data_IF_119664644468
#
_entry.id   IF_119664644468
#
_cell.length_a   1.000
_cell.length_b   1.000
_cell.length_c   1.000
_cell.angle_alpha   90.00
_cell.angle_beta   90.00
_cell.angle_gamma   90.00
#
_symmetry.space_group_name_H-M   'P 1'
#
loop_
_entity.id
_entity.type
_entity.pdbx_description
1 polymer ?
#
# COMPACT_ATOMS: atom_id res chain seq x y z
N UNK A 1 -17.91 -6.07 16.15
CA UNK A 1 -16.98 -4.61 15.56
C UNK A 1 -16.13 -5.13 14.95
N UNK A 2 -16.54 -5.56 13.89
CA UNK A 2 -14.87 -6.55 13.13
C UNK A 2 -15.09 -6.66 11.67
N UNK A 3 -14.85 -5.92 11.54
CA UNK A 3 -14.81 -5.27 9.99
C UNK A 3 -13.24 -4.63 10.18
N UNK A 4 -12.30 -4.13 9.00
CA UNK A 4 -11.29 -3.46 8.46
C UNK A 4 -11.87 -2.76 7.45
N UNK A 5 -13.28 -2.18 6.71
CA UNK A 5 -14.15 -1.12 6.07
C UNK A 5 -13.74 0.15 6.81
N UNK A 6 -13.29 0.35 7.92
CA UNK A 6 -12.97 1.58 8.27
C UNK A 6 -11.59 2.32 8.04
N UNK A 7 -11.08 0.91 8.28
CA UNK A 7 -9.42 1.11 7.80
C UNK A 7 -9.16 1.32 6.58
N UNK A 8 -10.30 0.70 5.49
CA UNK A 8 -9.91 1.32 4.18
C UNK A 8 -10.28 2.30 4.02
N UNK A 9 -11.41 2.74 4.04
CA UNK A 9 -11.96 4.05 3.62
C UNK A 9 -10.69 5.32 4.60
N UNK A 10 -10.46 5.12 5.85
CA UNK A 10 -9.01 6.20 6.22
C UNK A 10 -8.30 6.02 5.33
N UNK A 11 -7.65 4.56 4.93
CA UNK A 11 -6.54 4.95 4.10
C UNK A 11 -6.82 5.55 2.79
N UNK A 12 -8.07 5.13 1.77
CA UNK A 12 -8.59 5.84 0.81
C UNK A 12 -8.62 7.47 0.85
N UNK A 13 -9.25 7.87 2.17
CA UNK A 13 -8.95 9.41 2.57
C UNK A 13 -7.63 10.02 2.32
N UNK A 14 -6.24 9.05 3.28
CA UNK A 14 -5.12 9.96 3.34
C UNK A 14 -4.77 9.16 1.46
N UNK A 15 -4.71 8.66 0.65
CA UNK A 15 -4.57 8.69 -0.77
C UNK A 15 -5.21 9.73 -1.50
N UNK A 16 -6.31 10.01 -1.13
CA UNK A 16 -6.86 11.46 -1.97
C UNK A 16 -6.68 12.38 -1.11
N UNK A 17 -5.91 13.06 -0.39
CA UNK A 17 -5.26 13.75 0.77
C UNK A 17 -4.07 14.08 -0.33
N UNK A 18 -3.36 12.91 -0.55
CA UNK A 18 -2.27 12.90 -1.13
C UNK A 18 -2.00 12.85 -2.52
N UNK A 19 -2.71 12.46 -3.19
CA UNK A 19 -3.04 11.90 -4.73
C UNK A 19 -3.80 12.91 -5.26
N UNK A 20 -5.03 13.10 -5.37
CA UNK A 20 -6.40 13.93 -5.59
C UNK A 20 -6.49 15.10 -5.31
N UNK A 21 -5.95 15.42 -3.94
CA UNK A 21 -6.51 16.94 -3.54
C UNK A 21 -5.42 17.97 -4.52
N UNK A 22 -5.60 19.31 -4.81
CA UNK A 22 -4.89 20.09 -5.65
C UNK A 22 -3.63 20.25 -4.84
N UNK A 23 -3.45 20.68 -3.27
CA UNK A 23 -2.23 21.08 -2.49
C UNK A 23 -1.70 19.84 -1.84
N UNK A 24 -1.47 18.86 -1.97
CA UNK A 24 -1.64 17.80 -0.56
C UNK A 24 -0.58 17.76 0.10
N UNK A 25 0.21 18.99 0.15
CA UNK A 25 1.86 19.17 1.02
C UNK A 25 1.43 19.94 1.71
N UNK A 26 0.37 21.13 1.74
CA UNK A 26 0.38 22.19 2.61
C UNK A 26 0.02 21.90 3.36
N UNK A 27 0.80 22.79 4.33
CA UNK A 27 0.49 22.86 5.86
C UNK A 27 -1.01 22.29 6.60
N UNK A 28 -2.06 23.95 6.26
CA UNK A 28 -3.25 23.62 6.59
C UNK A 28 -3.85 22.46 6.08
N UNK A 29 -4.08 21.95 5.18
CA UNK A 29 -4.02 20.14 4.47
C UNK A 29 -4.19 19.20 5.36
N UNK A 30 -2.61 19.25 5.66
CA UNK A 30 -2.25 17.92 6.69
C UNK A 30 -2.58 18.34 8.16
N UNK A 31 -2.18 19.48 8.44
CA UNK A 31 -3.05 19.60 9.79
C UNK A 31 -4.21 19.73 9.91
N UNK A 32 -5.43 20.09 8.89
CA UNK A 32 -7.01 19.38 9.08
C UNK A 32 -6.79 18.06 9.07
N UNK A 33 -5.71 17.24 8.26
CA UNK A 33 -6.45 15.94 8.17
C UNK A 33 -6.06 15.23 9.30
N UNK A 34 -4.40 15.52 9.74
CA UNK A 34 -3.58 14.77 10.91
C UNK A 34 -4.77 14.86 12.10
N UNK A 35 -5.47 15.87 12.41
CA UNK A 35 -6.34 16.45 13.30
C UNK A 35 -7.92 15.75 13.14
N UNK A 36 -8.57 15.36 11.89
CA UNK A 36 -9.46 14.88 11.73
C UNK A 36 -9.42 13.55 11.95
N UNK A 37 -8.46 13.09 11.31
CA UNK A 37 -8.30 11.63 11.44
C UNK A 37 -8.09 11.06 13.21
N UNK A 38 -7.19 11.46 13.79
CA UNK A 38 -7.23 11.81 15.17
C UNK A 38 -8.14 12.21 16.05
N UNK A 39 -9.17 13.33 15.40
CA UNK A 39 -10.34 12.68 16.55
C UNK A 39 -11.26 11.32 16.03
N UNK A 40 -11.14 10.97 14.83
CA UNK A 40 -11.84 10.24 14.68
C UNK A 40 -11.73 8.56 15.50
N UNK A 41 -10.42 8.62 15.57
CA UNK A 41 -9.73 7.39 15.96
C UNK A 41 -9.90 7.46 17.35
N UNK A 42 -10.04 8.57 18.33
CA UNK A 42 -9.97 8.67 19.31
C UNK A 42 -11.39 8.67 19.85
N UNK A 43 -12.48 9.30 19.16
CA UNK A 43 -14.13 9.30 19.01
C UNK A 43 -14.23 7.73 19.01
N UNK A 44 -13.90 6.58 17.99
CA UNK A 44 -14.34 5.79 17.94
C UNK A 44 -13.78 4.81 18.83
N UNK A 45 -12.69 5.32 18.95
CA UNK A 45 -11.86 4.13 20.51
C UNK A 45 -12.37 4.75 21.71
N UNK A 46 -13.06 5.67 22.12
CA UNK A 46 -13.96 5.66 22.79
C UNK A 46 -15.60 5.25 23.22
N UNK A 47 -15.60 4.69 21.87
CA UNK A 47 -17.18 4.44 21.44
C UNK A 47 -16.81 2.51 21.27
N UNK A 48 -16.02 2.12 20.90
CA UNK A 48 -15.52 0.58 20.34
C UNK A 48 -14.68 0.43 21.65
N UNK A 49 -14.31 0.94 22.37
CA UNK A 49 -12.90 0.46 23.34
C UNK A 49 -11.51 0.73 22.28
N UNK A 50 -10.20 0.58 23.31
CA UNK A 50 -8.92 0.67 22.18
C UNK A 50 -8.63 -0.24 21.56
N UNK A 51 -9.43 -1.73 21.51
CA UNK A 51 -9.21 -2.66 20.40
C UNK A 51 -9.44 -2.15 19.54
N UNK A 52 -10.66 -1.04 18.93
CA UNK A 52 -10.26 -0.60 17.70
C UNK A 52 -9.46 -0.58 16.88
N UNK A 53 -8.63 0.28 17.60
CA UNK A 53 -7.33 0.22 16.85
C UNK A 53 -7.42 -0.35 15.78
N UNK A 54 -6.70 -1.33 16.46
CA UNK A 54 -6.48 -2.56 16.07
C UNK A 54 -7.43 -3.05 14.56
N UNK A 55 -8.58 -2.54 14.53
CA UNK A 55 -9.39 -3.01 13.52
C UNK A 55 -10.01 -2.26 12.38
N UNK A 56 -9.79 -0.34 13.03
CA UNK A 56 -10.61 0.33 12.37
C UNK A 56 -9.50 1.35 12.04
N UNK A 57 -8.54 1.71 12.49
CA UNK A 57 -7.21 2.19 12.33
C UNK A 57 -6.44 1.94 10.67
N UNK A 58 -6.47 2.73 9.91
CA UNK A 58 -6.02 2.00 8.75
C UNK A 58 -4.43 1.95 8.68
N UNK A 59 -3.92 2.63 9.04
CA UNK A 59 -2.52 2.33 9.46
C UNK A 59 -2.01 1.23 10.18
N UNK A 60 -2.59 1.00 11.45
CA UNK A 60 -2.93 -0.20 12.10
C UNK A 60 -3.01 -1.81 11.13
N UNK A 61 -4.25 -1.45 10.92
CA UNK A 61 -4.56 -2.74 10.07
C UNK A 61 -3.01 -2.83 8.81
N UNK A 62 -2.93 -1.87 8.23
CA UNK A 62 -1.99 -1.78 6.91
C UNK A 62 -0.32 -2.64 7.48
N UNK A 63 -0.07 -1.85 8.65
CA UNK A 63 1.25 -2.11 9.66
C UNK A 63 1.09 -3.65 9.70
N UNK A 64 -0.03 -4.32 10.33
CA UNK A 64 -0.11 -5.55 10.69
C UNK A 64 -0.62 -5.99 9.88
N UNK A 65 -0.92 -6.22 8.51
CA UNK A 65 -0.65 -6.88 7.93
C UNK A 65 0.64 -6.95 6.85
N UNK A 66 1.51 -5.90 6.54
CA UNK A 66 2.98 -5.69 6.38
C UNK A 66 3.79 -6.57 7.29
N UNK A 67 3.65 -6.50 8.99
CA UNK A 67 3.85 -7.50 9.60
C UNK A 67 4.05 -8.76 9.59
N UNK A 68 3.17 -9.28 8.60
CA UNK A 68 3.00 -10.72 8.61
C UNK A 68 4.56 -11.08 8.02
N UNK A 69 5.23 -9.97 6.89
CA UNK A 69 6.48 -10.46 6.52
C UNK A 69 7.39 -10.17 7.35
N UNK A 70 7.55 -9.38 8.58
CA UNK A 70 8.34 -9.05 9.35
C UNK A 70 9.27 -10.51 9.65
N UNK A 71 10.68 -10.48 10.13
CA UNK A 71 11.27 -11.42 10.89
C UNK A 71 11.43 -11.26 12.51
N UNK A 72 10.63 -10.49 12.86
CA UNK A 72 9.93 -10.30 14.19
C UNK A 72 9.39 -10.77 14.56
N UNK A 73 8.15 -11.63 15.01
CA UNK A 73 6.92 -11.55 15.92
C UNK A 73 7.08 -12.47 17.08
N UNK A 74 5.53 -12.16 17.68
CA UNK A 74 5.67 -12.19 19.12
C UNK A 74 4.53 -13.76 19.27
N UNK A 75 5.22 -14.46 20.06
CA UNK A 75 4.35 -16.31 20.12
C UNK A 75 3.15 -15.60 20.61
N UNK A 76 2.13 -17.11 20.99
CA UNK A 76 1.03 -16.72 21.53
C UNK A 76 0.81 -16.44 23.04
N UNK A 77 2.14 -16.13 23.76
CA UNK A 77 2.88 -16.05 25.04
C UNK A 77 3.43 -14.50 25.31
N UNK A 78 3.51 -14.05 24.13
CA UNK A 78 3.70 -12.60 24.22
C UNK A 78 5.14 -12.44 23.96
N UNK A 79 6.07 -13.34 23.43
CA UNK A 79 7.34 -13.23 23.64
C UNK A 79 8.10 -13.19 21.94
N UNK A 80 9.01 -11.91 22.12
CA UNK A 80 9.11 -11.89 20.64
C UNK A 80 10.29 -12.95 20.45
N UNK A 81 10.20 -13.25 19.11
CA UNK A 81 10.63 -14.42 18.67
C UNK A 81 11.09 -14.52 17.16
N UNK A 82 12.28 -15.04 16.71
CA UNK A 82 12.82 -14.18 14.98
C UNK A 82 11.83 -15.64 14.38
N UNK A 83 11.54 -15.56 13.28
CA UNK A 83 11.50 -16.76 12.25
C UNK A 83 11.85 -15.90 10.91
N UNK A 84 11.70 -16.51 9.75
CA UNK A 84 12.23 -16.49 8.00
C UNK A 84 11.51 -15.58 7.89
N UNK A 85 11.60 -14.44 7.25
CA UNK A 85 10.85 -13.26 6.47
C UNK A 85 9.71 -14.11 5.66
N UNK A 86 8.35 -13.56 5.39
CA UNK A 86 7.38 -14.17 4.56
C UNK A 86 6.76 -15.07 5.16
N UNK A 87 7.63 -16.15 6.35
CA UNK A 87 7.14 -17.26 6.62
C UNK A 87 5.55 -17.00 7.85
N UNK A 88 5.21 -15.73 8.08
CA UNK A 88 3.98 -15.28 8.67
C UNK A 88 2.99 -15.37 7.80
N UNK A 89 3.14 -15.19 6.78
CA UNK A 89 2.35 -14.97 5.35
C UNK A 89 1.21 -16.36 5.45
N UNK A 90 1.58 -17.41 5.59
CA UNK A 90 0.49 -18.53 5.72
C UNK A 90 -0.30 -18.11 6.35
N UNK A 91 0.21 -17.48 8.02
CA UNK A 91 -1.00 -17.95 9.10
C UNK A 91 -1.99 -16.63 8.73
N UNK A 92 -1.62 -15.88 7.72
CA UNK A 92 -2.75 -14.58 7.93
C UNK A 92 -4.49 -14.99 6.89
N UNK A 93 -5.21 -14.77 7.84
CA UNK A 93 -6.62 -15.35 7.63
C UNK A 93 -7.08 -13.69 7.24
N UNK A 94 -7.39 -13.35 6.25
CA UNK A 94 -7.85 -11.90 5.77
C UNK A 94 -9.58 -11.63 6.35
N UNK A 95 -9.76 -10.84 7.24
CA UNK A 95 -11.03 -10.35 7.94
C UNK A 95 -11.87 -9.47 6.80
N UNK A 96 -12.71 -9.25 6.89
CA UNK A 96 -13.42 -8.86 5.81
C UNK A 96 -13.16 -7.36 6.16
N UNK A 97 -12.76 -6.60 4.80
CA UNK A 97 -12.70 -5.67 4.49
C UNK A 97 -10.84 -5.48 4.36
N UNK A 98 -10.30 -6.42 4.88
CA UNK A 98 -8.65 -6.12 4.75
C UNK A 98 -8.45 -6.52 3.76
N UNK A 99 -9.11 -7.27 2.82
CA UNK A 99 -8.89 -7.09 1.01
C UNK A 99 -8.80 -5.67 0.51
N UNK A 100 -9.70 -4.93 1.13
CA UNK A 100 -10.39 -3.75 0.44
C UNK A 100 -8.92 -2.71 0.43
N UNK A 101 -8.30 -2.93 2.25
CA UNK A 101 -7.10 -2.15 2.56
C UNK A 101 -6.26 -2.17 1.66
N UNK A 102 -5.72 -3.62 0.97
CA UNK A 102 -4.73 -3.82 0.43
C UNK A 102 -4.99 -3.51 -0.75
N UNK A 103 -6.28 -3.76 -1.57
CA UNK A 103 -6.71 -2.89 -2.96
C UNK A 103 -6.57 -1.48 -2.91
N UNK A 104 -7.02 -1.02 -1.99
CA UNK A 104 -6.97 0.57 -1.76
C UNK A 104 -5.38 1.15 -1.91
N UNK A 105 -4.54 0.87 -1.40
CA UNK A 105 -2.82 0.90 -1.13
C UNK A 105 -2.39 0.55 -2.60
N UNK A 106 -2.80 -0.57 -2.85
CA UNK A 106 -2.22 -1.44 -4.22
C UNK A 106 -2.28 -0.23 -5.54
N UNK A 107 -3.87 0.64 -5.85
CA UNK A 107 -4.30 1.04 -6.37
C UNK A 107 -4.30 2.09 -6.25
N UNK A 108 -3.95 2.93 -5.38
CA UNK A 108 -3.49 4.16 -5.19
C UNK A 108 -1.50 4.35 -5.73
N UNK A 109 -1.04 3.40 -5.23
CA UNK A 109 0.22 3.40 -5.65
C UNK A 109 -0.10 3.02 -7.21
N UNK A 110 -0.59 2.50 -7.96
CA UNK A 110 -0.93 2.59 -9.01
C UNK A 110 -0.80 3.80 -9.44
N UNK A 111 -2.21 4.55 -9.27
CA UNK A 111 -2.66 5.82 -9.57
C UNK A 111 -1.30 6.72 -9.61
N UNK A 112 -0.29 6.54 -8.26
CA UNK A 112 0.80 7.37 -8.14
C UNK A 112 1.36 7.41 -9.60
N UNK A 113 1.77 6.14 -9.99
CA UNK A 113 2.74 5.72 -11.08
C UNK A 113 1.92 6.32 -12.48
N UNK A 114 0.30 6.21 -12.57
CA UNK A 114 -0.48 6.84 -13.42
C UNK A 114 -0.25 8.61 -13.97
N UNK A 115 -0.13 8.89 -12.61
CA UNK A 115 -0.34 10.46 -12.32
C UNK A 115 1.14 10.92 -13.05
N UNK A 116 2.27 9.93 -12.85
CA UNK A 116 3.90 10.79 -13.24
C UNK A 116 3.91 10.58 -15.27
N UNK A 117 2.69 9.82 -15.80
CA UNK A 117 2.94 9.67 -17.30
C UNK A 117 2.43 11.01 -17.79
N UNK A 118 3.27 11.11 -19.21
CA UNK A 118 2.77 12.30 -20.26
C UNK A 118 1.32 12.01 -20.31
N UNK A 119 0.68 10.88 -20.66
CA UNK A 119 -1.09 10.95 -20.78
C UNK A 119 -1.43 11.32 -19.74
N UNK A 120 -1.24 10.94 -18.55
CA UNK A 120 -2.28 11.72 -17.46
C UNK A 120 -1.89 12.96 -17.48
N UNK A 121 -0.71 13.78 -17.90
CA UNK A 121 0.14 15.12 -17.70
C UNK A 121 -1.03 15.70 -19.02
N UNK A 122 -1.17 15.32 -20.05
CA UNK A 122 -1.83 15.48 -21.13
C UNK A 122 -3.62 15.68 -21.02
N UNK A 123 -4.19 14.24 -20.17
CA UNK A 123 -5.24 14.29 -20.16
C UNK A 123 -5.91 15.27 -18.72
N UNK A 124 -5.27 15.62 -17.92
CA UNK A 124 -5.30 16.83 -17.00
C UNK A 124 -5.21 18.32 -17.48
N UNK A 125 -4.30 18.54 -18.23
CA UNK A 125 -3.89 19.62 -18.75
C UNK A 125 -3.95 20.88 -18.07
N UNK A 126 -4.69 22.06 -18.67
CA UNK A 126 -4.78 23.11 -17.67
C UNK A 126 -5.52 23.10 -16.31
N UNK A 127 -6.27 22.16 -16.00
CA UNK A 127 -7.10 22.03 -15.00
C UNK A 127 -6.37 22.36 -13.50
N UNK A 128 -6.94 23.37 -12.66
CA UNK A 128 -6.09 23.99 -11.69
C UNK A 128 -7.18 23.51 -10.40
N UNK A 129 -6.87 24.00 -8.89
CA UNK A 129 -7.52 23.55 -8.08
C UNK A 129 -8.77 22.57 -7.53
N UNK A 130 -10.22 23.07 -7.46
CA UNK A 130 -11.30 22.27 -7.61
C UNK A 130 -11.02 20.78 -8.33
N UNK A 131 -10.97 21.61 -9.90
CA UNK A 131 -11.37 20.68 -11.11
C UNK A 131 -9.85 19.71 -11.29
N UNK A 132 -8.96 20.19 -10.55
CA UNK A 132 -7.73 19.34 -10.67
C UNK A 132 -7.97 17.91 -9.59
N UNK A 133 -8.55 19.06 -8.79
CA UNK A 133 -8.99 17.29 -7.58
C UNK A 133 -10.10 16.69 -8.25
N UNK A 134 -10.94 17.07 -8.83
CA UNK A 134 -11.89 16.47 -9.53
C UNK A 134 -11.57 15.39 -10.14
N UNK A 135 -10.86 15.59 -11.14
CA UNK A 135 -10.46 14.73 -12.12
C UNK A 135 -9.45 13.53 -11.36
N UNK A 136 -8.61 13.64 -10.44
CA UNK A 136 -7.91 12.82 -10.17
C UNK A 136 -8.51 12.39 -9.02
N UNK A 137 -9.31 12.53 -8.43
CA UNK A 137 -10.50 11.83 -7.70
C UNK A 137 -11.05 10.72 -8.30
N UNK A 138 -11.81 11.35 -9.71
CA UNK A 138 -11.95 10.08 -10.46
C UNK A 138 -10.87 9.35 -10.70
N UNK A 139 -10.06 10.01 -11.42
CA UNK A 139 -8.61 8.89 -11.58
C UNK A 139 -8.30 7.41 -10.58
N UNK A 140 -7.98 8.33 -9.37
CA UNK A 140 -7.79 7.34 -8.08
C UNK A 140 -8.90 6.70 -8.03
N UNK A 141 -10.65 6.50 -7.89
CA UNK A 141 -11.17 5.56 -7.79
C UNK A 141 -11.40 4.80 -8.75
N UNK A 142 -11.13 4.98 -10.32
CA UNK A 142 -10.93 3.82 -11.61
C UNK A 142 -9.66 3.29 -11.37
N UNK A 143 -8.75 3.56 -10.94
CA UNK A 143 -7.56 2.86 -10.99
C UNK A 143 -7.71 2.07 -9.96
N UNK A 144 -8.14 1.87 -8.40
CA UNK A 144 -7.84 1.20 -7.74
C UNK A 144 -9.25 0.19 -8.22
N UNK A 145 -10.31 0.68 -8.83
CA UNK A 145 -11.11 -0.37 -9.41
C UNK A 145 -11.00 -1.52 -10.58
N UNK A 146 -9.97 -0.80 -11.27
CA UNK A 146 -9.14 -1.64 -12.66
C UNK A 146 -8.62 -2.92 -11.86
N UNK A 147 -7.48 -2.07 -10.49
CA UNK A 147 -6.70 -3.18 -10.08
C UNK A 147 -7.63 -3.96 -9.54
N UNK A 148 -8.37 -3.63 -8.54
CA UNK A 148 -9.40 -4.13 -7.68
C UNK A 148 -10.32 -5.45 -8.50
N UNK A 149 -10.93 -5.20 -10.14
CA UNK A 149 -11.14 -5.84 -11.07
C UNK A 149 -10.20 -7.28 -11.41
N UNK A 150 -8.96 -6.33 -12.09
CA UNK A 150 -8.18 -7.19 -12.33
C UNK A 150 -8.00 -8.51 -11.07
N UNK A 151 -7.82 -8.29 -10.56
CA UNK A 151 -7.59 -9.17 -8.76
C UNK A 151 -8.21 -9.99 -9.24
N UNK A 152 -9.67 -9.95 -9.16
CA UNK A 152 -11.23 -10.92 -9.03
C UNK A 152 -11.60 -11.01 -9.92
N UNK A 153 -11.13 -10.51 -11.30
CA UNK A 153 -10.99 -11.76 -12.64
C UNK A 153 -9.97 -13.07 -12.62
N UNK A 154 -8.79 -12.72 -12.07
CA UNK A 154 -7.41 -13.38 -11.99
C UNK A 154 -8.41 -14.81 -10.82
N UNK A 155 -8.85 -14.28 -9.86
CA UNK A 155 -9.77 -15.06 -8.86
C UNK A 155 -10.68 -15.99 -9.36
N UNK A 156 -11.61 -15.37 -10.16
CA UNK A 156 -12.89 -15.92 -10.98
C UNK A 156 -12.09 -16.92 -11.93
N UNK A 157 -11.31 -16.77 -12.41
CA UNK A 157 -10.66 -18.03 -13.42
C UNK A 157 -10.24 -18.75 -13.16
N UNK A 158 -9.05 -18.40 -11.88
CA UNK A 158 -8.08 -19.52 -10.97
C UNK A 158 -9.30 -20.70 -9.93
N UNK A 159 -10.85 -19.83 -9.69
CA UNK A 159 -11.66 -21.19 -9.39
C UNK A 159 -12.52 -22.02 -10.06
N UNK A 160 -12.50 -21.09 -11.27
CA UNK A 160 -12.61 -22.23 -12.35
C UNK A 160 -11.86 -23.24 -12.56
N UNK A 161 -10.57 -23.34 -12.89
CA UNK A 161 -9.68 -23.80 -13.40
C UNK A 161 -9.59 -25.14 -12.20
N UNK A 162 -9.58 -24.57 -10.93
CA UNK A 162 -9.23 -25.09 -9.84
C UNK A 162 -10.43 -25.74 -9.09
N UNK A 163 -11.90 -25.87 -10.35
CA UNK A 163 -13.20 -26.58 -9.54
C UNK A 163 -13.22 -26.45 -8.46
N UNK A 164 -12.97 -25.12 -7.68
CA UNK A 164 -13.36 -24.69 -6.38
C UNK A 164 -15.22 -23.97 -6.35
N UNK A 165 -15.71 -24.79 -5.63
CA UNK A 165 -16.80 -24.28 -5.43
C UNK A 165 -17.28 -22.70 -4.06
N UNK A 166 -16.28 -22.53 -3.78
CA UNK A 166 -16.30 -21.50 -2.38
C UNK A 166 -17.04 -20.29 -3.67
N UNK A 167 -17.60 -19.07 -2.72
CA UNK A 167 -18.41 -18.03 -3.62
C UNK A 167 -16.57 -17.50 -3.81
N UNK A 168 -17.22 -16.67 -4.84
CA UNK A 168 -15.60 -15.39 -5.28
C UNK A 168 -15.15 -14.69 -4.08
N UNK A 169 -15.79 -14.16 -3.00
CA UNK A 169 -15.27 -13.13 -2.08
C UNK A 169 -14.67 -14.32 -0.82
N UNK A 170 -14.99 -15.22 -0.72
CA UNK A 170 -14.16 -16.31 0.20
C UNK A 170 -13.24 -16.38 -0.59
N UNK A 171 -12.91 -17.07 -2.46
CA UNK A 171 -11.18 -17.31 -2.75
C UNK A 171 -10.92 -16.01 -3.04
N UNK A 172 -11.57 -14.88 -3.00
CA UNK A 172 -10.54 -13.85 -2.95
C UNK A 172 -9.60 -13.00 -1.67
N UNK A 173 -10.72 -13.76 -0.52
CA UNK A 173 -10.09 -13.15 0.97
C UNK A 173 -8.78 -14.50 1.31
N UNK A 174 -9.23 -15.44 0.90
CA UNK A 174 -8.27 -16.71 0.81
C UNK A 174 -7.22 -16.26 -0.13
N UNK A 175 -6.62 -15.66 -1.35
CA UNK A 175 -5.47 -15.57 -1.64
C UNK A 175 -5.28 -14.05 -1.75
N UNK A 176 -5.91 -13.30 -0.96
CA UNK A 176 -5.12 -12.17 -0.80
C UNK A 176 -4.08 -11.46 -0.38
N UNK A 177 -3.54 -12.90 0.64
CA UNK A 177 -2.11 -12.48 1.42
C UNK A 177 -1.08 -12.47 0.07
N UNK A 178 -1.41 -13.20 -0.73
CA UNK A 178 -0.43 -12.76 -1.85
C UNK A 178 0.21 -11.76 -2.38
N UNK A 179 -0.55 -10.77 -1.95
CA UNK A 179 -0.49 -9.40 -2.64
C UNK A 179 0.51 -8.47 -1.68
N UNK A 180 0.31 -8.99 -0.23
CA UNK A 180 1.03 -8.37 0.63
C UNK A 180 2.46 -8.11 1.00
N UNK A 181 3.47 -8.92 0.05
CA UNK A 181 4.39 -8.45 -0.69
C UNK A 181 4.77 -7.75 -1.58
N UNK A 182 3.73 -7.59 -2.65
CA UNK A 182 3.35 -6.54 -3.47
C UNK A 182 3.24 -4.99 -3.20
N UNK A 183 2.58 -4.67 -2.24
CA UNK A 183 2.31 -3.78 -0.72
C UNK A 183 3.62 -3.18 -0.53
N UNK A 184 4.43 -4.19 -0.52
CA UNK A 184 5.38 -3.27 0.61
C UNK A 184 6.23 -2.89 -0.65
N UNK A 185 6.68 -4.02 -1.72
CA UNK A 185 7.50 -3.80 -2.62
C UNK A 185 6.87 -2.23 -3.20
N UNK A 186 5.83 -2.03 -3.70
CA UNK A 186 5.65 -0.73 -4.10
C UNK A 186 5.51 0.92 -2.81
N UNK A 187 5.27 0.03 -1.99
CA UNK A 187 5.37 1.32 -0.80
C UNK A 187 6.84 1.53 -1.02
N UNK A 188 7.89 0.67 -0.94
CA UNK A 188 9.70 0.96 -0.85
C UNK A 188 9.25 1.64 -2.26
N UNK A 189 9.08 1.23 -3.45
CA UNK A 189 9.78 2.27 -4.48
C UNK A 189 9.01 3.45 -4.89
N UNK A 190 7.48 3.70 -4.18
CA UNK A 190 7.36 5.00 -4.59
C UNK A 190 7.16 5.92 -3.43
N UNK A 191 7.89 5.16 -2.17
CA UNK A 191 7.77 6.49 -0.91
C UNK A 191 9.62 6.64 -0.13
N UNK A 192 10.60 5.55 -1.51
CA UNK A 192 11.86 5.58 -0.95
C UNK A 192 12.89 7.42 -1.45
N UNK A 193 12.29 7.74 -1.93
CA UNK A 193 12.93 9.20 -2.37
C UNK A 193 12.75 10.20 -1.43
N UNK A 194 10.94 10.12 -1.34
CA UNK A 194 10.47 11.07 -0.47
C UNK A 194 10.74 11.09 1.25
N UNK A 195 11.09 9.34 1.44
CA UNK A 195 12.18 9.20 2.74
C UNK A 195 13.60 9.83 3.12
N UNK A 196 13.98 9.33 1.86
CA UNK A 196 15.42 10.31 2.15
C UNK A 196 15.54 11.71 1.94
N UNK A 197 14.21 12.22 1.19
CA UNK A 197 14.59 13.76 1.05
C UNK A 197 13.92 14.44 1.94
N UNK A 198 12.40 14.34 1.81
CA UNK A 198 11.57 14.78 3.10
C UNK A 198 12.19 14.64 5.10
N UNK A 199 12.69 13.32 4.76
CA UNK A 199 13.35 13.10 6.23
C UNK A 199 14.77 13.75 6.51
N UNK A 200 14.97 14.48 5.57
CA UNK A 200 16.06 15.02 6.09
C UNK A 200 15.31 16.68 6.60
N UNK A 201 14.27 17.30 5.94
CA UNK A 201 13.61 18.63 6.40
C UNK A 201 12.83 18.01 7.84
N UNK A 202 12.18 16.60 7.74
CA UNK A 202 11.66 16.30 9.26
C UNK A 202 12.85 16.41 9.77
N UNK A 203 14.06 16.11 9.76
CA UNK A 203 15.02 16.07 11.10
C UNK A 203 15.33 17.51 11.18
N UNK A 204 15.30 18.34 10.40
CA UNK A 204 15.38 20.31 10.89
C UNK A 204 14.22 20.69 11.43
N UNK A 205 13.49 20.54 10.79
CA UNK A 205 11.83 20.69 11.41
C UNK A 205 12.00 20.44 13.13
N UNK A 206 12.34 18.90 13.39
CA UNK A 206 12.45 18.54 14.56
C UNK A 206 13.32 19.37 15.33
N UNK A 207 14.14 19.97 14.76
CA UNK A 207 14.97 20.61 16.03
C UNK A 207 15.17 21.85 16.01
N UNK A 208 13.73 22.73 15.21
CA UNK A 208 13.35 23.94 16.18
C UNK A 208 11.77 23.45 15.74
N UNK A 209 11.11 22.69 16.57
CA UNK A 209 9.64 22.38 16.44
C UNK A 209 8.52 23.56 16.65
N UNK A 210 8.80 24.55 17.40
CA UNK A 210 7.99 26.04 17.64
C UNK A 210 8.76 27.11 16.91
N UNK A 211 9.49 26.91 16.05
CA UNK A 211 9.85 27.93 15.34
C UNK A 211 10.96 29.33 16.34
N UNK A 212 10.94 28.76 17.35
CA UNK A 212 11.72 29.57 18.48
C UNK A 212 13.25 30.00 18.87
N UNK A 213 13.49 29.50 17.03
CA UNK A 213 15.14 29.05 17.33
C UNK A 213 15.98 28.38 18.19
N UNK A 214 15.36 27.47 18.70
CA UNK A 214 15.90 26.16 19.80
C UNK A 214 16.41 24.98 19.01
N UNK A 215 17.53 25.37 18.40
CA UNK A 215 17.77 24.48 17.81
C UNK A 215 18.49 23.21 18.53
N UNK A 216 17.76 22.06 19.16
CA UNK A 216 17.78 21.05 19.59
C UNK A 216 18.73 20.05 19.49
N UNK A 217 19.25 20.05 18.16
CA UNK A 217 19.99 19.21 17.34
C UNK A 217 21.65 19.09 16.80
N UNK A 218 21.57 20.67 16.41
CA UNK A 218 21.91 21.68 15.28
C UNK A 218 21.93 21.62 14.07
N UNK A 219 20.44 21.01 13.74
CA UNK A 219 20.24 20.91 12.24
C UNK A 219 19.09 21.73 12.10
N UNK A 220 18.79 22.51 12.96
CA UNK A 220 17.05 23.80 12.19
C UNK A 220 17.50 24.36 10.69
N UNK A 221 18.86 24.75 10.55
CA UNK A 221 19.29 25.13 9.28
C UNK A 221 19.80 24.40 7.66
N UNK A 222 19.35 23.29 8.54
CA UNK A 222 19.98 22.05 7.20
C UNK A 222 19.21 22.28 6.37
N UNK A 223 19.36 22.14 5.02
CA UNK A 223 18.75 22.25 3.58
C UNK A 223 18.60 20.29 3.26
N UNK A 224 17.71 20.14 2.36
CA UNK A 224 17.81 18.96 1.14
C UNK A 224 18.61 19.06 0.98
N UNK A 225 19.77 18.10 1.00
CA UNK A 225 20.72 17.43 0.05
C UNK A 225 20.47 16.26 -0.63
N UNK A 226 20.29 17.06 -1.95
CA UNK A 226 19.82 16.24 -2.99
C UNK A 226 20.82 15.38 -3.87
N UNK A 227 21.79 15.46 -3.03
CA UNK A 227 23.32 14.57 -3.41
C UNK A 227 23.21 13.31 -2.89
N UNK A 228 22.57 12.74 -1.95
CA UNK A 228 22.71 12.01 -0.77
C UNK A 228 22.64 10.87 -1.69
N UNK A 229 21.61 10.66 -2.61
CA UNK A 229 20.87 9.37 -3.64
C UNK A 229 21.05 9.90 -4.83
N UNK A 230 21.80 9.06 -6.28
CA UNK A 230 21.63 9.37 -7.45
C UNK A 230 19.99 9.35 -8.30
N UNK A 231 19.62 9.78 -8.92
CA UNK A 231 18.83 9.15 -10.03
C UNK A 231 18.52 7.68 -10.34
N UNK A 232 19.85 7.09 -10.38
CA UNK A 232 19.99 5.74 -11.12
C UNK A 232 20.15 4.74 -9.64
N UNK A 233 20.57 5.48 -8.35
CA UNK A 233 20.30 4.56 -7.39
C UNK A 233 18.71 4.40 -7.33
N UNK A 234 18.17 5.91 -7.01
CA UNK A 234 16.60 5.69 -6.67
C UNK A 234 15.94 4.86 -8.15
N UNK A 235 15.86 4.66 -9.46
CA UNK A 235 15.43 3.85 -10.03
C UNK A 235 15.92 2.30 -9.77
N UNK A 236 17.30 1.88 -9.35
CA UNK A 236 17.48 0.56 -9.19
C UNK A 236 16.68 0.22 -7.87
N UNK A 237 16.84 1.04 -6.56
CA UNK A 237 15.91 0.68 -5.58
C UNK A 237 14.25 0.27 -5.65
N UNK A 238 13.52 1.47 -6.84
CA UNK A 238 12.36 0.85 -7.16
C UNK A 238 12.35 -0.28 -7.49
N UNK A 239 13.15 -0.91 -8.78
CA UNK A 239 12.50 -1.53 -9.53
C UNK A 239 13.57 -3.36 -9.01
N UNK A 240 14.09 -3.20 -7.84
CA UNK A 240 14.29 -4.31 -6.95
C UNK A 240 13.21 -4.25 -6.05
N UNK A 241 12.44 -3.33 -5.39
CA UNK A 241 11.70 -3.47 -4.23
C UNK A 241 10.43 -3.94 -4.85
N UNK A 242 9.86 -3.60 -6.54
CA UNK A 242 9.02 -4.04 -7.02
C UNK A 242 9.13 -5.41 -7.33
N UNK A 243 10.58 -5.84 -8.30
CA UNK A 243 10.59 -6.87 -8.36
C UNK A 243 10.55 -8.02 -7.24
N UNK A 244 11.20 -7.77 -6.41
CA UNK A 244 11.19 -8.77 -4.84
C UNK A 244 10.38 -9.19 -4.41
N UNK A 245 9.31 -7.74 -4.57
CA UNK A 245 7.62 -7.98 -3.85
C UNK A 245 6.97 -8.92 -4.81
N UNK A 246 7.04 -8.60 -6.10
CA UNK A 246 6.08 -9.65 -6.81
C UNK A 246 6.86 -10.94 -6.29
N UNK A 247 8.38 -11.39 -6.97
CA UNK A 247 8.45 -12.07 -6.69
C UNK A 247 7.88 -13.36 -5.28
N UNK A 248 8.10 -12.45 -4.05
CA UNK A 248 7.92 -12.74 -2.42
C UNK A 248 5.78 -12.88 -2.94
N UNK A 249 5.46 -12.56 -3.85
CA UNK A 249 3.97 -12.59 -3.81
C UNK A 249 3.22 -13.78 -4.56
N UNK A 250 4.27 -14.04 -5.88
CA UNK A 250 4.48 -15.47 -6.80
C UNK A 250 4.86 -16.09 -5.84
N UNK A 251 5.86 -16.87 -4.67
CA UNK A 251 5.80 -17.98 -4.18
C UNK A 251 4.96 -18.20 -3.10
N UNK A 252 4.29 -16.96 -2.53
CA UNK A 252 3.07 -16.99 -1.53
C UNK A 252 1.90 -17.65 -2.04
N UNK A 253 1.45 -17.27 -3.59
CA UNK A 253 0.27 -17.71 -4.08
C UNK A 253 0.83 -19.35 -4.56
N UNK A 254 2.23 -19.48 -4.67
CA UNK A 254 2.28 -20.90 -4.93
C UNK A 254 2.45 -22.04 -4.01
N UNK A 255 2.71 -21.28 -2.80
CA UNK A 255 2.73 -21.96 -1.60
C UNK A 255 1.04 -22.62 -1.03
N UNK A 256 0.39 -21.59 -1.24
CA UNK A 256 -0.59 -21.87 -1.39
C UNK A 256 -1.67 -22.65 -2.19
N UNK A 257 -1.12 -22.81 -3.30
CA UNK A 257 -1.78 -23.26 -4.47
C UNK A 257 -1.39 -25.21 -3.90
N UNK A 258 0.13 -24.77 -4.41
CA UNK A 258 0.69 -26.91 -3.63
C UNK A 258 -0.08 -27.30 -2.46
N UNK A 259 -0.12 -26.43 -1.70
CA UNK A 259 -1.03 -27.01 -0.17
C UNK A 259 -2.31 -27.32 -0.59
N UNK A 260 -3.08 -26.51 -1.32
CA UNK A 260 -4.89 -26.94 -1.16
C UNK A 260 -5.49 -27.73 -2.45
N UNK A 261 -4.32 -28.12 -3.78
CA UNK A 261 -4.40 -28.47 -5.00
C UNK A 261 -3.52 -29.75 -4.98
N UNK A 262 -4.15 -30.69 -5.94
CA UNK A 262 -3.42 -31.47 -6.28
C UNK A 262 -2.52 -31.06 -7.47
N UNK A 263 -1.31 -31.90 -7.41
CA UNK A 263 -0.55 -31.00 -8.36
C UNK A 263 -0.34 -30.61 -9.87
N UNK A 264 -1.58 -31.21 -10.98
CA UNK A 264 -1.64 -30.85 -12.19
C UNK A 264 -2.75 -29.69 -12.28
N UNK A 265 -3.42 -29.35 -10.81
CA UNK A 265 -4.72 -28.48 -10.32
C UNK A 265 -3.71 -27.38 -10.05
N UNK A 266 -2.80 -27.32 -8.95
CA UNK A 266 -2.07 -26.36 -8.97
C UNK A 266 -1.53 -25.91 -9.59
N UNK A 267 -0.19 -25.96 -10.40
CA UNK A 267 0.39 -25.49 -11.84
C UNK A 267 -0.99 -24.42 -12.01
N UNK A 268 -2.07 -25.17 -12.56
CA UNK A 268 -3.03 -24.96 -13.89
C UNK A 268 -3.70 -23.24 -13.03
N UNK A 269 -4.03 -23.45 -11.84
CA UNK A 269 -4.54 -22.48 -10.88
C UNK A 269 -3.95 -21.42 -10.64
N UNK A 270 -2.38 -21.37 -11.00
CA UNK A 270 -1.38 -20.68 -10.34
C UNK A 270 -1.24 -19.77 -12.14
N UNK A 271 -1.36 -19.79 -13.57
CA UNK A 271 -1.43 -18.83 -14.21
C UNK A 271 -2.46 -17.57 -14.66
N UNK A 272 -2.96 -17.76 -14.52
CA UNK A 272 -4.55 -16.32 -13.83
C UNK A 272 -3.57 -15.27 -12.96
N UNK A 273 -3.46 -15.56 -11.93
CA UNK A 273 -2.83 -14.96 -10.87
C UNK A 273 -1.31 -14.22 -11.43
N UNK A 274 -0.12 -14.99 -11.81
CA UNK A 274 0.92 -15.37 -12.91
C UNK A 274 0.88 -13.97 -13.33
N UNK A 275 -0.38 -14.39 -14.39
CA UNK A 275 -0.63 -13.54 -15.66
C UNK A 275 -0.54 -12.02 -14.84
N UNK A 276 -1.51 -11.92 -14.62
CA UNK A 276 -2.14 -10.60 -13.29
C UNK A 276 -0.71 -9.93 -12.75
N UNK A 277 0.02 -10.72 -11.43
CA UNK A 277 1.26 -10.29 -11.33
C UNK A 277 2.30 -9.56 -12.24
N UNK A 278 2.82 -10.49 -13.64
CA UNK A 278 2.99 -10.19 -14.59
C UNK A 278 2.97 -8.71 -15.24
N UNK A 279 1.45 -8.79 -15.51
CA UNK A 279 0.69 -7.75 -15.91
C UNK A 279 1.03 -5.95 -14.90
N UNK A 280 1.11 -6.59 -13.90
CA UNK A 280 0.89 -5.42 -12.88
C UNK A 280 2.86 -4.75 -12.66
N UNK A 281 3.89 -5.61 -12.64
CA UNK A 281 4.74 -5.53 -12.98
C UNK A 281 5.34 -5.12 -13.72
N UNK A 282 5.05 -5.48 -15.30
CA UNK A 282 5.33 -4.88 -16.40
C UNK A 282 4.86 -3.07 -16.31
N UNK A 283 3.66 -3.40 -16.45
CA UNK A 283 2.54 -2.24 -16.00
C UNK A 283 3.31 -0.99 -15.30
N UNK A 284 4.00 -1.33 -14.17
CA UNK A 284 4.86 -0.98 -12.93
C UNK A 284 6.01 -0.10 -13.54
N UNK A 285 6.60 -1.12 -13.99
CA UNK A 285 7.84 -0.56 -14.44
C UNK A 285 7.58 0.22 -15.70
N UNK A 286 7.17 0.00 -16.58
CA UNK A 286 6.66 0.80 -18.01
C UNK A 286 5.93 2.15 -16.75
N UNK A 287 5.48 2.60 -16.08
CA UNK A 287 4.92 3.85 -15.14
C UNK A 287 5.96 4.01 -15.42
N UNK A 288 7.16 3.70 -14.25
CA UNK A 288 8.20 4.30 -13.78
C UNK A 288 9.36 4.91 -14.78
N UNK A 289 9.17 3.64 -15.91
CA UNK A 289 10.52 4.02 -16.97
C UNK A 289 9.93 5.31 -18.03
N UNK A 290 8.91 5.34 -18.31
CA UNK A 290 7.67 7.08 -19.10
C UNK A 290 7.34 8.02 -18.49
N UNK A 291 7.91 8.18 -16.83
CA UNK A 291 7.77 8.68 -16.24
C UNK A 291 8.77 9.70 -16.52
#
# INVERSE_FOLDING_TARGET
WASHWPAALGLLAFHWLELAYFEPASLTAVAAFISAYTIVVLVASSWFGAGWVRTGDGFAVLFGLLGALSPLHRDDRGRLRLRVPGSGLAAVELRRGSLGVILVVLGGTTFDGVTRTQWWSDLVGSRREWDLTAVNTVGLLLTIATVAMAYLVAIRVLGVLAKDDADLVEQARRWGPSLIPIVLGYSIAHYFSLLVFEGQSFLALLSDPLGSGRDLFGTAENTIDFTVVTADQIAYTQVAAIVIGHIAGVIAAHDKAVERYPHRTAVLSQYPLLAVMVAYTVSGLLLLLNA
#
